data_IF_972278884957
#
_entry.id   IF_972278884957
#
_cell.length_a   1.000
_cell.length_b   1.000
_cell.length_c   1.000
_cell.angle_alpha   90.00
_cell.angle_beta   90.00
_cell.angle_gamma   90.00
#
_symmetry.space_group_name_H-M   'P 1'
#
loop_
_entity.id
_entity.type
_entity.pdbx_description
1 polymer ?
#
# COMPACT_ATOMS: atom_id res chain seq x y z
N UNK A 1 9.18 -9.73 15.54
CA UNK A 1 8.18 -9.45 14.32
C UNK A 1 8.75 -8.94 13.24
N UNK A 2 8.26 -9.79 12.13
CA UNK A 2 8.23 -8.76 10.80
C UNK A 2 7.40 -9.41 9.58
N UNK A 3 7.35 -8.15 9.10
CA UNK A 3 6.50 -8.11 7.79
C UNK A 3 7.14 -8.96 6.16
N UNK A 4 6.27 -9.48 5.69
CA UNK A 4 6.89 -10.49 4.40
C UNK A 4 5.74 -9.63 3.41
N UNK A 5 6.59 -9.00 2.25
CA UNK A 5 5.89 -8.78 0.94
C UNK A 5 5.92 -10.22 -0.25
N UNK A 6 4.62 -10.05 -0.75
CA UNK A 6 4.37 -10.55 -2.43
C UNK A 6 4.56 -9.19 -2.93
N UNK A 7 5.34 -9.16 -4.30
CA UNK A 7 5.10 -7.88 -5.32
C UNK A 7 5.12 -8.12 -6.62
N UNK A 8 4.36 -8.27 -7.21
CA UNK A 8 3.92 -8.48 -8.53
C UNK A 8 5.02 -7.33 -9.34
N UNK A 9 5.62 -7.87 -10.09
CA UNK A 9 6.12 -6.59 -11.37
C UNK A 9 6.39 -6.99 -12.64
N UNK A 10 6.20 -6.27 -13.74
CA UNK A 10 6.46 -5.98 -14.75
C UNK A 10 7.92 -7.22 -15.13
N UNK A 11 8.18 -8.33 -15.88
CA UNK A 11 9.40 -9.33 -15.45
C UNK A 11 10.43 -8.20 -15.94
N UNK A 12 11.68 -8.79 -14.81
CA UNK A 12 12.88 -7.79 -14.91
C UNK A 12 13.46 -9.12 -14.30
N UNK A 13 14.98 -9.48 -14.80
CA UNK A 13 15.84 -10.23 -14.35
C UNK A 13 16.62 -9.81 -13.06
N UNK A 14 16.91 -10.56 -12.56
CA UNK A 14 17.65 -10.34 -11.19
C UNK A 14 19.03 -9.65 -11.15
N UNK A 15 20.01 -9.50 -12.37
CA UNK A 15 21.19 -8.60 -12.44
C UNK A 15 20.19 -7.06 -12.63
N UNK A 16 19.18 -6.16 -13.31
CA UNK A 16 18.74 -5.52 -13.40
C UNK A 16 17.97 -4.97 -12.25
N UNK A 17 17.06 -6.18 -11.09
CA UNK A 17 16.42 -5.84 -10.44
C UNK A 17 17.63 -5.42 -8.86
N UNK A 18 18.84 -6.14 -9.01
CA UNK A 18 19.79 -5.71 -8.16
C UNK A 18 20.03 -4.46 -8.40
N UNK A 19 20.70 -4.00 -9.89
CA UNK A 19 21.10 -2.41 -10.50
C UNK A 19 19.91 -0.94 -9.65
N UNK A 20 18.71 -1.73 -9.76
CA UNK A 20 17.61 -0.78 -9.78
C UNK A 20 17.44 -0.64 -7.62
N UNK A 21 17.54 -1.67 -6.92
CA UNK A 21 17.81 -1.82 -5.85
C UNK A 21 19.03 -0.98 -4.79
N UNK A 22 20.05 -1.22 -5.71
CA UNK A 22 21.27 -0.48 -5.47
C UNK A 22 21.18 0.82 -5.66
N UNK A 23 20.42 1.32 -6.52
CA UNK A 23 20.65 2.60 -6.84
C UNK A 23 19.95 3.58 -5.93
N UNK A 24 18.77 3.09 -5.41
CA UNK A 24 18.11 3.14 -4.18
C UNK A 24 18.54 3.11 -2.63
N UNK A 25 19.07 1.55 -2.68
CA UNK A 25 19.45 1.63 -1.11
C UNK A 25 20.82 1.12 -0.88
N UNK A 26 21.30 2.20 -2.15
CA UNK A 26 23.21 1.59 -1.94
C UNK A 26 23.78 -0.12 -1.99
N UNK A 27 24.89 -0.25 -1.46
CA UNK A 27 25.51 -1.87 -1.85
C UNK A 27 24.26 -2.96 -1.17
N UNK A 28 24.55 -3.76 -1.36
CA UNK A 28 24.40 -5.14 -0.97
C UNK A 28 25.23 -5.20 0.74
N UNK A 29 24.60 -5.30 1.51
CA UNK A 29 25.30 -4.94 2.97
C UNK A 29 24.67 -6.71 3.55
N UNK A 30 25.37 -7.45 3.20
CA UNK A 30 24.60 -8.92 3.68
C UNK A 30 25.51 -8.89 5.11
N UNK A 31 25.82 -8.59 5.83
CA UNK A 31 26.33 -8.24 7.54
C UNK A 31 24.77 -8.02 8.12
N UNK A 32 23.91 -7.22 7.47
CA UNK A 32 22.55 -7.60 8.23
C UNK A 32 21.77 -8.60 8.14
N UNK A 33 22.10 -9.60 7.58
CA UNK A 33 21.59 -11.04 8.04
C UNK A 33 21.90 -11.30 9.32
N UNK A 34 23.41 -11.28 9.87
CA UNK A 34 23.89 -11.45 11.27
C UNK A 34 23.33 -10.62 12.11
N UNK A 35 22.93 -9.56 11.90
CA UNK A 35 22.66 -8.30 13.07
C UNK A 35 21.00 -8.65 13.66
N UNK A 36 20.35 -9.27 12.67
CA UNK A 36 18.95 -9.35 12.59
C UNK A 36 18.57 -10.59 13.65
N UNK A 37 17.58 -10.66 14.74
CA UNK A 37 17.46 -11.73 15.36
C UNK A 37 16.34 -12.85 14.11
N UNK A 38 15.89 -12.47 13.33
CA UNK A 38 14.91 -12.93 12.17
C UNK A 38 15.67 -13.78 10.65
N UNK A 39 16.94 -12.77 10.99
CA UNK A 39 17.35 -12.82 9.40
C UNK A 39 18.68 -13.98 9.52
N UNK A 40 19.04 -13.89 10.96
CA UNK A 40 20.11 -14.73 11.39
C UNK A 40 19.67 -16.28 11.70
N UNK A 41 18.36 -16.61 12.34
CA UNK A 41 17.71 -18.01 12.29
C UNK A 41 17.29 -18.68 10.75
N UNK A 42 17.21 -17.94 9.86
CA UNK A 42 16.38 -18.35 8.53
C UNK A 42 17.80 -19.06 7.60
N UNK A 43 17.96 -19.73 6.75
CA UNK A 43 19.14 -20.08 5.95
C UNK A 43 19.52 -19.08 4.71
N UNK A 44 19.29 -17.87 4.94
CA UNK A 44 19.22 -17.20 4.02
C UNK A 44 21.09 -16.93 3.77
N UNK A 45 22.34 -17.79 4.38
CA UNK A 45 23.31 -17.55 3.93
C UNK A 45 23.19 -19.03 2.73
N UNK A 46 22.27 -19.49 2.68
CA UNK A 46 22.36 -20.27 1.55
C UNK A 46 21.28 -19.80 0.25
N UNK A 47 21.09 -18.75 0.16
CA UNK A 47 20.17 -18.15 -0.72
C UNK A 47 21.17 -17.21 -1.78
N UNK A 48 21.52 -17.81 -2.83
CA UNK A 48 22.68 -17.39 -3.52
C UNK A 48 21.81 -16.12 -4.44
N UNK A 49 20.79 -15.94 -4.68
CA UNK A 49 19.77 -14.59 -5.06
C UNK A 49 19.18 -13.52 -4.27
N UNK A 50 20.09 -12.56 -3.03
CA UNK A 50 19.48 -11.98 -2.22
C UNK A 50 19.89 -10.72 -1.90
N UNK A 51 19.44 -9.72 -1.88
CA UNK A 51 19.79 -8.32 -1.54
C UNK A 51 19.49 -7.81 -0.43
N UNK A 52 20.41 -7.46 0.52
CA UNK A 52 20.23 -7.26 1.99
C UNK A 52 20.75 -5.70 2.14
N UNK A 53 19.76 -4.90 2.91
CA UNK A 53 20.36 -3.70 3.68
C UNK A 53 19.57 -3.12 4.80
N UNK A 54 20.12 -1.99 5.21
CA UNK A 54 20.07 -1.53 6.36
C UNK A 54 19.17 -0.06 6.41
N UNK A 55 18.37 0.26 6.33
CA UNK A 55 17.39 1.87 6.83
C UNK A 55 17.51 2.05 8.18
N UNK A 56 17.43 3.72 8.23
CA UNK A 56 16.97 4.04 10.12
C UNK A 56 16.11 2.60 11.16
N UNK A 57 14.77 2.77 9.87
CA UNK A 57 13.77 2.30 10.42
C UNK A 57 13.30 1.11 10.77
N UNK A 58 14.19 0.50 9.68
CA UNK A 58 14.21 -0.97 9.02
C UNK A 58 14.94 -2.10 8.51
N UNK A 59 15.14 -3.15 8.57
CA UNK A 59 16.18 -3.97 7.82
C UNK A 59 15.89 -4.74 6.98
N UNK A 60 15.79 -4.71 5.75
CA UNK A 60 15.46 -5.28 4.17
C UNK A 60 16.16 -6.14 4.01
N UNK A 61 15.48 -7.28 3.67
CA UNK A 61 15.80 -8.89 2.72
C UNK A 61 15.15 -9.19 1.74
N UNK A 62 15.66 -8.55 0.13
CA UNK A 62 14.60 -8.82 -0.69
C UNK A 62 15.28 -10.36 -1.92
N UNK A 63 14.52 -10.94 -2.45
CA UNK A 63 14.53 -12.23 -2.87
C UNK A 63 13.64 -12.62 -3.88
N UNK A 64 14.31 -12.80 -5.41
CA UNK A 64 13.18 -13.16 -5.91
C UNK A 64 12.13 -14.01 -5.88
N UNK A 65 11.15 -14.28 -6.24
CA UNK A 65 10.22 -15.36 -5.82
C UNK A 65 9.93 -16.10 -7.07
N UNK A 66 10.08 -15.17 -8.85
CA UNK A 66 9.82 -15.86 -9.72
C UNK A 66 9.64 -14.54 -10.60
N UNK A 67 10.13 -14.40 -12.14
CA UNK A 67 10.84 -13.16 -13.06
C UNK A 67 10.15 -12.02 -13.08
N UNK A 68 8.65 -12.18 -11.72
CA UNK A 68 7.62 -11.30 -12.55
C UNK A 68 7.19 -11.20 -10.72
N UNK A 69 7.76 -11.60 -9.96
CA UNK A 69 7.51 -11.24 -8.41
C UNK A 69 8.80 -11.50 -7.58
N UNK A 70 9.32 -10.22 -6.68
CA UNK A 70 9.89 -10.02 -5.77
C UNK A 70 8.90 -10.05 -4.07
N UNK A 71 10.17 -10.81 -3.60
CA UNK A 71 9.89 -11.15 -2.23
C UNK A 71 10.50 -10.31 -1.31
N UNK A 72 9.83 -9.67 -0.18
CA UNK A 72 10.61 -8.98 0.63
C UNK A 72 10.08 -8.70 1.94
N UNK A 73 11.66 -9.40 2.84
CA UNK A 73 11.09 -9.57 4.47
C UNK A 73 11.89 -8.35 5.22
N UNK A 74 10.84 -7.61 6.09
CA UNK A 74 10.95 -6.41 6.43
C UNK A 74 11.26 -6.43 8.22
N UNK A 75 12.22 -6.59 8.87
CA UNK A 75 12.53 -6.34 10.28
C UNK A 75 12.23 -4.84 10.52
N UNK A 76 11.55 -4.44 11.44
CA UNK A 76 11.73 -3.14 12.29
C UNK A 76 12.86 -3.52 12.97
N UNK A 77 13.96 -1.70 13.31
CA UNK A 77 15.07 -1.65 14.34
C UNK A 77 14.06 -0.82 15.24
N UNK A 78 13.45 -0.22 15.42
CA UNK A 78 12.40 0.18 16.72
C UNK A 78 11.14 0.04 17.15
N UNK A 79 10.77 -1.44 16.72
CA UNK A 79 9.89 -2.11 16.91
C UNK A 79 8.57 -1.96 16.54
N UNK A 80 8.48 -0.84 15.91
CA UNK A 80 7.07 -0.01 14.56
C UNK A 80 7.12 -0.71 13.29
N UNK A 81 6.84 -2.06 13.71
CA UNK A 81 6.56 -2.39 12.37
C UNK A 81 5.92 -2.21 10.96
N UNK A 82 4.56 -1.52 11.51
CA UNK A 82 3.58 -0.46 10.89
C UNK A 82 4.35 0.72 9.61
N UNK A 83 5.21 0.83 10.54
CA UNK A 83 5.80 2.22 9.56
C UNK A 83 7.40 1.34 8.92
N UNK A 84 7.71 0.51 9.35
CA UNK A 84 8.84 0.17 8.67
C UNK A 84 8.31 -0.65 7.32
N UNK A 85 7.20 -0.86 7.30
CA UNK A 85 6.19 -1.87 6.41
C UNK A 85 5.89 -0.90 5.27
N UNK A 86 5.21 0.13 6.01
CA UNK A 86 4.83 1.57 4.80
C UNK A 86 6.25 1.98 4.50
N UNK A 87 7.46 2.15 4.75
CA UNK A 87 8.54 2.85 4.33
C UNK A 87 8.74 2.06 3.20
N UNK A 88 9.34 0.79 3.64
CA UNK A 88 9.33 -0.24 2.41
C UNK A 88 8.39 -0.55 1.50
N UNK A 89 7.25 -0.36 1.43
CA UNK A 89 6.33 -0.51 0.78
C UNK A 89 6.60 1.04 -0.50
N UNK A 90 6.60 2.43 -0.01
CA UNK A 90 6.82 3.23 -0.71
C UNK A 90 7.77 3.14 -1.04
N UNK A 91 9.21 3.12 -0.73
CA UNK A 91 10.73 2.56 -0.93
C UNK A 91 10.94 1.61 -2.49
N UNK A 92 9.84 0.26 -2.79
CA UNK A 92 10.04 -0.26 -3.44
C UNK A 92 8.76 0.32 -4.79
N UNK A 93 7.46 0.50 -4.61
CA UNK A 93 7.00 1.08 -4.91
C UNK A 93 7.85 2.62 -6.37
N UNK A 94 8.49 3.39 -5.31
CA UNK A 94 9.42 4.21 -6.13
C UNK A 94 10.70 3.59 -7.03
N UNK A 95 11.49 2.17 -6.54
CA UNK A 95 12.15 1.68 -7.29
C UNK A 95 11.75 1.63 -8.57
N UNK A 96 10.35 0.27 -8.58
CA UNK A 96 9.44 -0.61 -9.26
C UNK A 96 8.53 0.47 -10.05
N UNK A 97 8.59 2.00 -10.09
CA UNK A 97 7.13 2.72 -10.92
C UNK A 97 7.64 2.30 -12.13
N UNK A 98 7.93 1.75 -12.57
CA UNK A 98 8.40 1.35 -14.41
C UNK A 98 7.80 0.28 -14.64
N UNK A 99 7.94 -0.68 -14.04
CA UNK A 99 7.41 -1.54 -13.90
C UNK A 99 6.20 -2.08 -12.95
N UNK A 100 5.45 -0.89 -13.19
CA UNK A 100 3.57 -1.46 -12.54
C UNK A 100 3.87 -2.33 -11.19
N UNK A 101 4.40 -1.79 -9.97
CA UNK A 101 4.50 -3.03 -8.78
C UNK A 101 3.34 -3.01 -8.11
N UNK A 102 2.64 -3.89 -7.76
CA UNK A 102 1.12 -4.26 -6.92
C UNK A 102 1.75 -5.44 -5.85
N UNK A 103 1.30 -4.87 -5.01
CA UNK A 103 1.03 -5.30 -3.42
C UNK A 103 0.29 -6.84 -3.92
N UNK A 104 0.56 -8.05 -4.04
CA UNK A 104 0.36 -9.31 -3.82
C UNK A 104 -0.39 -9.87 -3.28
N UNK A 105 0.47 -9.98 -1.96
CA UNK A 105 0.48 -10.24 -0.19
C UNK A 105 1.42 -9.24 0.53
N UNK A 106 0.03 -8.53 1.68
CA UNK A 106 1.87 -8.31 2.64
C UNK A 106 1.04 -8.74 3.99
N UNK A 107 1.66 -9.33 5.00
CA UNK A 107 1.53 -10.35 5.65
C UNK A 107 2.42 -9.78 7.15
N UNK A 108 2.15 -9.21 8.17
CA UNK A 108 2.40 -9.51 9.99
C UNK A 108 2.85 -10.67 10.39
N UNK A 109 4.02 -11.02 10.42
CA UNK A 109 4.12 -12.62 11.44
C UNK A 109 4.51 -12.48 12.29
N UNK A 110 4.50 -12.54 13.50
CA UNK A 110 4.64 -12.70 14.78
C UNK A 110 6.13 -13.85 15.13
N UNK A 111 6.62 -13.65 15.50
CA UNK A 111 8.08 -14.54 15.71
C UNK A 111 8.09 -16.00 16.65
N UNK A 112 7.45 -15.61 17.62
CA UNK A 112 7.28 -16.62 18.50
C UNK A 112 6.80 -17.44 18.01
N UNK A 113 5.28 -16.98 17.71
CA UNK A 113 4.16 -18.04 17.52
C UNK A 113 4.29 -18.92 15.84
N UNK A 114 5.22 -17.79 15.00
CA UNK A 114 4.97 -18.01 13.54
C UNK A 114 3.47 -17.48 12.77
N UNK A 115 2.57 -17.07 13.56
CA UNK A 115 0.77 -17.11 13.50
C UNK A 115 1.07 -15.39 12.49
N UNK A 116 0.76 -15.54 11.25
CA UNK A 116 0.09 -14.58 10.80
C UNK A 116 -1.23 -13.61 11.47
N UNK A 117 -0.65 -12.69 11.73
CA UNK A 117 -1.75 -11.82 13.00
C UNK A 117 -2.11 -10.16 12.26
N UNK A 118 -1.60 -9.85 11.32
CA UNK A 118 -2.42 -8.98 10.47
C UNK A 118 -1.85 -8.80 8.89
N UNK A 119 -2.76 -8.50 7.84
CA UNK A 119 -2.84 -8.51 6.43
C UNK A 119 -2.85 -7.11 6.06
N UNK A 120 -1.83 -6.72 5.18
CA UNK A 120 -1.70 -5.52 4.83
C UNK A 120 -2.15 -5.44 3.36
N UNK A 121 -2.98 -4.58 2.40
CA UNK A 121 -3.78 -4.38 1.34
C UNK A 121 -3.57 -3.23 0.69
N UNK A 122 -3.48 -2.89 -0.53
CA UNK A 122 -4.00 -1.50 -0.95
C UNK A 122 -4.71 -1.33 -2.46
N UNK A 123 -5.00 -0.73 -3.43
CA UNK A 123 -5.52 -0.49 -4.29
C UNK A 123 -7.07 -0.12 -4.00
N UNK A 124 -7.73 0.41 -4.95
CA UNK A 124 -9.10 1.33 -4.97
C UNK A 124 -10.20 0.50 -4.58
N UNK A 125 -10.20 -1.12 -5.05
CA UNK A 125 -11.40 -2.00 -4.27
C UNK A 125 -11.25 -1.63 -2.77
N UNK A 126 -9.94 -1.63 -1.97
CA UNK A 126 -9.89 -1.69 -0.43
C UNK A 126 -10.09 0.13 -0.36
N UNK A 127 -10.07 0.74 -1.09
CA UNK A 127 -10.52 1.82 -0.38
C UNK A 127 -12.12 2.47 -0.64
N UNK A 128 -12.21 1.92 -1.44
CA UNK A 128 -14.16 1.96 -1.83
C UNK A 128 -14.73 0.82 -0.63
N UNK A 129 -14.14 0.12 -0.26
CA UNK A 129 -15.06 -0.73 1.00
C UNK A 129 -14.75 0.11 1.98
N UNK A 130 -14.24 0.80 2.55
CA UNK A 130 -14.30 1.89 3.91
C UNK A 130 -15.46 2.64 3.66
N UNK A 131 -16.12 2.63 4.80
CA UNK A 131 -17.22 3.41 5.20
C UNK A 131 -17.07 4.82 5.17
N UNK A 132 -15.69 5.60 5.54
CA UNK A 132 -15.01 6.89 5.25
C UNK A 132 -14.94 7.26 3.55
N UNK A 133 -14.83 6.01 2.98
CA UNK A 133 -15.40 6.40 1.49
C UNK A 133 -16.93 6.25 0.66
N UNK A 134 -17.80 5.28 1.13
CA UNK A 134 -18.86 4.68 1.10
C UNK A 134 -19.38 6.08 1.25
N UNK A 135 -19.54 6.35 2.62
CA UNK A 135 -20.82 6.80 2.97
C UNK A 135 -21.17 8.50 2.43
N UNK A 136 -19.83 9.10 2.04
CA UNK A 136 -20.03 10.28 1.70
C UNK A 136 -20.45 10.40 -0.11
N UNK A 137 -19.85 9.25 -0.46
CA UNK A 137 -20.41 8.46 -2.20
C UNK A 137 -22.14 8.66 -1.95
N UNK A 138 -22.30 7.57 -0.93
CA UNK A 138 -23.84 7.22 -0.59
C UNK A 138 -24.83 8.73 -0.72
N UNK A 139 -24.35 9.76 0.40
CA UNK A 139 -24.97 10.39 0.93
C UNK A 139 -24.81 11.28 -1.18
N UNK A 140 -24.12 11.79 -1.31
CA UNK A 140 -23.76 12.65 -2.69
C UNK A 140 -24.81 11.97 -3.64
N UNK A 141 -25.03 10.57 -3.70
CA UNK A 141 -26.13 9.78 -4.86
C UNK A 141 -27.51 10.08 -4.91
N UNK A 142 -27.55 10.43 -2.83
CA UNK A 142 -29.14 10.82 -2.08
C UNK A 142 -29.20 11.79 -2.68
N UNK A 143 -28.11 12.76 -2.48
CA UNK A 143 -28.50 14.61 -3.07
C UNK A 143 -28.63 14.26 -4.16
N UNK A 144 -28.17 14.00 -5.22
CA UNK A 144 -28.61 13.77 -7.11
C UNK A 144 -29.60 13.49 -6.74
N UNK A 145 -30.49 12.48 -6.33
CA UNK A 145 -31.82 11.69 -6.04
C UNK A 145 -33.05 13.08 -5.98
N UNK A 146 -32.56 13.05 -5.02
CA UNK A 146 -33.52 14.11 -4.18
C UNK A 146 -33.41 15.60 -5.02
N UNK A 147 -32.23 16.28 -5.24
CA UNK A 147 -32.29 17.57 -6.38
C UNK A 147 -33.00 17.30 -7.94
N UNK A 148 -33.19 15.92 -8.19
CA UNK A 148 -33.49 16.22 -9.63
C UNK A 148 -35.24 15.43 -9.32
N UNK A 149 -35.31 14.52 -8.13
CA UNK A 149 -36.71 14.83 -7.70
C UNK A 149 -37.31 16.29 -7.85
N UNK A 150 -36.63 16.90 -7.02
CA UNK A 150 -37.12 18.47 -6.24
C UNK A 150 -37.05 19.24 -7.78
N UNK A 151 -36.23 18.88 -8.60
CA UNK A 151 -36.51 19.63 -9.65
C UNK A 151 -37.61 19.51 -10.80
N UNK A 152 -37.75 18.23 -10.58
CA UNK A 152 -38.94 17.89 -11.42
C UNK A 152 -40.34 17.85 -10.59
N UNK A 153 -40.72 18.04 -9.42
CA UNK A 153 -41.67 18.04 -8.71
C UNK A 153 -42.37 19.58 -8.62
N UNK A 154 -41.14 20.36 -7.88
CA UNK A 154 -41.14 22.22 -8.02
C UNK A 154 -40.67 23.34 -8.86
N UNK A 155 -41.42 23.29 -9.47
CA UNK A 155 -40.99 23.83 -10.63
C UNK A 155 -41.24 25.56 -10.31
N UNK A 156 -40.03 26.22 -10.11
CA UNK A 156 -39.75 27.76 -10.46
C UNK A 156 -39.26 28.48 -8.92
N UNK A 157 -40.13 28.62 -7.64
CA UNK A 157 -40.16 29.53 -7.20
C UNK A 157 -38.91 29.41 -6.37
N UNK A 158 -38.02 27.74 -5.83
CA UNK A 158 -36.93 28.12 -4.75
C UNK A 158 -35.90 27.29 -5.15
N UNK A 159 -36.01 27.42 -6.43
CA UNK A 159 -34.50 26.36 -7.47
C UNK A 159 -33.00 26.45 -6.71
N UNK A 160 -32.79 28.20 -6.54
CA UNK A 160 -31.76 28.29 -5.88
C UNK A 160 -31.47 28.11 -4.15
N UNK A 161 -31.97 27.83 -3.32
CA UNK A 161 -31.93 26.43 -2.32
C UNK A 161 -31.83 25.62 -2.23
N UNK A 162 -32.30 25.12 -3.27
CA UNK A 162 -32.23 23.41 -3.09
C UNK A 162 -30.80 23.49 -4.04
N UNK A 163 -30.71 24.13 -4.94
CA UNK A 163 -29.04 23.61 -5.42
C UNK A 163 -27.95 24.14 -4.24
N UNK A 164 -28.02 25.54 -3.47
CA UNK A 164 -27.34 25.39 -2.80
C UNK A 164 -27.01 24.24 -1.65
N UNK A 165 -28.00 23.81 -0.94
CA UNK A 165 -27.83 22.58 0.54
C UNK A 165 -27.68 21.40 -0.58
N UNK A 166 -27.66 20.99 -1.97
CA UNK A 166 -27.51 20.16 -2.44
C UNK A 166 -25.74 20.16 -2.96
N UNK A 167 -25.40 21.19 -3.72
CA UNK A 167 -23.65 21.05 -3.69
C UNK A 167 -22.76 20.84 -2.42
N UNK A 168 -23.16 20.63 -1.59
CA UNK A 168 -22.35 20.29 -0.40
C UNK A 168 -22.41 19.01 -0.61
N UNK A 169 -23.14 17.97 -0.47
CA UNK A 169 -23.50 16.35 -1.03
C UNK A 169 -22.61 16.29 -2.18
N UNK A 170 -22.67 16.87 -2.98
CA UNK A 170 -22.14 16.78 -4.63
C UNK A 170 -20.59 16.70 -4.31
N UNK A 171 -20.31 17.87 -4.13
CA UNK A 171 -19.02 18.26 -3.26
C UNK A 171 -18.06 17.29 -2.57
N UNK A 172 -18.45 16.86 -1.45
CA UNK A 172 -18.31 15.78 -0.64
C UNK A 172 -17.80 14.30 -1.37
N UNK A 173 -18.97 14.06 -1.90
CA UNK A 173 -18.85 13.14 -2.79
C UNK A 173 -17.50 12.86 -3.50
N UNK A 174 -17.53 13.85 -4.54
CA UNK A 174 -16.52 14.27 -5.30
C UNK A 174 -14.60 14.30 -4.64
N UNK A 175 -14.98 14.76 -3.34
CA UNK A 175 -13.36 15.31 -2.66
C UNK A 175 -13.42 13.64 -1.94
N UNK A 176 -14.77 12.96 -1.71
CA UNK A 176 -13.96 11.67 -1.07
C UNK A 176 -13.47 10.47 -2.10
N UNK A 177 -14.15 10.53 -3.75
CA UNK A 177 -13.78 9.79 -4.50
C UNK A 177 -12.27 10.67 -5.18
N UNK A 178 -11.75 11.34 -5.27
CA UNK A 178 -10.72 12.31 -5.55
C UNK A 178 -9.61 11.64 -4.47
N UNK A 179 -9.97 11.59 -3.19
CA UNK A 179 -8.60 11.16 -1.81
C UNK A 179 -8.94 9.78 -2.22
N UNK A 180 -9.49 8.91 -2.56
CA UNK A 180 -9.66 7.58 -2.63
C UNK A 180 -8.76 7.29 -3.44
N UNK A 181 -8.68 7.69 -4.81
CA UNK A 181 -8.21 8.06 -6.12
C UNK A 181 -6.38 8.21 -5.61
N UNK A 182 -5.93 9.22 -5.21
CA UNK A 182 -5.27 10.16 -4.78
C UNK A 182 -4.36 8.76 -3.43
N UNK A 183 -4.82 8.17 -2.58
CA UNK A 183 -4.30 7.65 -1.57
C UNK A 183 -3.98 5.98 -1.80
N UNK A 184 -4.51 5.45 -3.20
CA UNK A 184 -5.00 4.51 -3.99
C UNK A 184 -3.56 5.23 -5.27
N UNK A 185 -2.95 6.09 -5.27
CA UNK A 185 -1.74 6.44 -6.34
C UNK A 185 -0.53 6.89 -5.71
N UNK A 186 -0.82 7.14 -3.90
CA UNK A 186 -0.19 7.47 -3.13
C UNK A 186 0.37 5.62 -2.52
N UNK A 187 -0.12 4.93 -2.98
CA UNK A 187 0.04 3.35 -2.48
C UNK A 187 -0.46 3.03 -0.72
N UNK A 188 -1.14 3.79 -0.40
CA UNK A 188 -1.28 3.79 1.17
C UNK A 188 -1.47 2.27 1.88
N UNK A 189 -1.14 1.95 2.06
CA UNK A 189 -1.25 0.42 3.39
C UNK A 189 -2.39 0.50 4.34
N UNK A 190 -3.46 -0.29 4.09
CA UNK A 190 -4.52 -0.72 4.71
C UNK A 190 -4.41 -1.94 5.44
N UNK A 191 -4.18 -1.97 7.02
CA UNK A 191 -4.31 -3.13 7.62
C UNK A 191 -5.49 -3.88 8.16
N UNK A 192 -5.73 -5.05 7.75
CA UNK A 192 -6.98 -6.04 8.46
C UNK A 192 -6.59 -6.74 9.33
#
# INVERSE_FOLDING_TARGET
>A
MYSRFKIDHDAVDWPAMLALLAAHYGTDDRSVLSRSQLLSTGAWSKVKKLFATDSPDCRLVFTPGSSSELQIYVEPVEGNAMNAALSAWKGVRKILHDKSPKLSHLVMVDEQSRKEFLTGETGIKIEFKRKETILPIAIGVATIIYVSVGLFTFAAESQGKFIGGALTGIIGAIASVVFAVLEVRKGTLRWK
#
